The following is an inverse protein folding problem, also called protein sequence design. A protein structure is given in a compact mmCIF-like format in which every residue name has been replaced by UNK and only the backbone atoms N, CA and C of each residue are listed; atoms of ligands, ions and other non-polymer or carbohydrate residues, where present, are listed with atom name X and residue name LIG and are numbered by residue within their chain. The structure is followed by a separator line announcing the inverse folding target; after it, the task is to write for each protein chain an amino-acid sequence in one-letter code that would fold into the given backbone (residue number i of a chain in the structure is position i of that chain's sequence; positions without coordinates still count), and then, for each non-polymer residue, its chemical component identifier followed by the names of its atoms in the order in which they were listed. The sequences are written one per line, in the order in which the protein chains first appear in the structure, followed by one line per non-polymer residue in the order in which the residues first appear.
data_IF_141219746056
#
_entry.id   IF_141219746056
#
_cell.length_a   1.000
_cell.length_b   1.000
_cell.length_c   1.000
_cell.angle_alpha   90.00
_cell.angle_beta   90.00
_cell.angle_gamma   90.00
#
_symmetry.space_group_name_H-M   'P 1'
#
loop_
_entity.id
_entity.type
_entity.pdbx_description
1 polymer ?
#
# COMPACT_ATOMS: atom_id res chain seq x y z
N UNK A 1 -19.13 -43.78 -61.87
CA UNK A 1 -18.65 -42.69 -61.73
C UNK A 1 -19.60 -42.17 -61.08
N UNK A 2 -19.80 -41.56 -59.91
CA UNK A 2 -20.95 -40.48 -59.12
C UNK A 2 -19.86 -40.41 -58.13
N UNK A 3 -20.00 -38.56 -58.21
CA UNK A 3 -19.28 -37.58 -57.03
C UNK A 3 -19.89 -37.40 -55.87
N UNK A 4 -19.73 -37.81 -54.42
CA UNK A 4 -20.11 -37.66 -53.37
C UNK A 4 -19.40 -36.25 -52.80
N UNK A 5 -19.64 -35.32 -52.89
CA UNK A 5 -19.27 -33.71 -52.30
C UNK A 5 -19.39 -34.38 -50.83
N UNK A 6 -18.89 -34.34 -50.21
CA UNK A 6 -18.70 -33.82 -48.56
C UNK A 6 -18.10 -32.62 -48.08
N UNK A 7 -19.08 -31.42 -48.04
CA UNK A 7 -18.87 -30.36 -47.83
C UNK A 7 -18.32 -30.84 -45.90
N UNK A 8 -16.87 -29.94 -45.84
CA UNK A 8 -16.49 -30.06 -44.69
C UNK A 8 -16.96 -28.51 -43.87
N UNK A 9 -17.60 -28.36 -43.40
CA UNK A 9 -18.21 -27.40 -41.89
C UNK A 9 -16.75 -27.35 -41.45
N UNK A 10 -15.91 -26.65 -41.27
CA UNK A 10 -14.82 -26.35 -40.13
C UNK A 10 -15.58 -25.72 -38.99
N UNK A 11 -16.15 -25.99 -38.38
CA UNK A 11 -16.25 -24.73 -37.31
C UNK A 11 -14.79 -24.34 -36.80
N UNK A 12 -14.81 -22.94 -36.91
CA UNK A 12 -13.97 -22.17 -36.32
C UNK A 12 -14.22 -22.08 -35.15
N UNK A 13 -13.76 -22.76 -33.65
CA UNK A 13 -13.83 -22.30 -32.40
C UNK A 13 -13.30 -21.09 -32.40
N UNK A 14 -13.92 -19.55 -32.17
CA UNK A 14 -13.56 -18.32 -31.79
C UNK A 14 -12.75 -18.95 -30.47
N UNK A 15 -11.37 -19.06 -30.46
CA UNK A 15 -10.61 -18.45 -29.31
C UNK A 15 -10.66 -17.11 -28.90
N UNK A 16 -11.79 -16.80 -27.85
CA UNK A 16 -11.79 -15.59 -27.59
C UNK A 16 -10.56 -15.50 -26.43
N UNK A 17 -9.45 -14.30 -26.73
CA UNK A 17 -8.78 -14.35 -26.07
C UNK A 17 -9.36 -13.77 -24.38
N UNK A 18 -8.63 -14.25 -23.23
CA UNK A 18 -8.74 -13.44 -21.63
C UNK A 18 -8.39 -11.82 -22.25
N UNK A 19 -9.27 -11.45 -21.73
CA UNK A 19 -9.71 -10.38 -21.53
C UNK A 19 -8.10 -9.89 -20.27
N UNK A 20 -6.63 -9.47 -20.57
CA UNK A 20 -5.73 -8.96 -20.16
C UNK A 20 -6.69 -7.34 -19.22
N UNK A 21 -7.01 -7.74 -17.96
CA UNK A 21 -6.89 -6.67 -17.19
C UNK A 21 -6.00 -5.88 -17.35
N UNK A 22 -6.51 -4.66 -18.32
CA UNK A 22 -5.12 -4.01 -17.94
C UNK A 22 -5.60 -2.86 -16.45
N UNK A 23 -4.40 -3.03 -15.63
CA UNK A 23 -4.33 -2.77 -14.69
C UNK A 23 -4.09 -0.93 -14.65
N UNK A 24 -5.04 -0.26 -14.47
CA UNK A 24 -5.00 1.05 -14.68
C UNK A 24 -4.39 1.44 -14.05
N UNK A 25 -3.14 1.86 -14.13
CA UNK A 25 -2.03 2.67 -13.60
C UNK A 25 -2.97 3.67 -13.31
N UNK A 26 -3.31 4.68 -12.33
CA UNK A 26 -3.62 5.37 -11.72
C UNK A 26 -2.94 6.91 -12.33
N UNK A 27 -2.98 7.45 -13.26
CA UNK A 27 -2.57 8.44 -13.35
C UNK A 27 -3.33 10.00 -13.42
N UNK A 28 -3.33 10.35 -12.43
CA UNK A 28 -3.99 11.42 -12.18
C UNK A 28 -4.24 12.25 -13.51
N UNK A 29 -5.37 12.91 -14.12
CA UNK A 29 -5.16 13.53 -14.95
C UNK A 29 -4.43 15.03 -15.14
N UNK A 30 -4.04 15.46 -15.77
CA UNK A 30 -3.24 16.83 -15.87
C UNK A 30 -4.04 18.30 -15.20
N UNK A 31 -4.07 18.74 -14.67
CA UNK A 31 -4.92 20.24 -13.94
C UNK A 31 -6.19 19.47 -13.12
N UNK A 32 -6.26 18.48 -12.24
CA UNK A 32 -7.65 18.25 -11.63
C UNK A 32 -7.12 19.00 -9.93
N UNK A 33 -7.30 20.39 -10.21
CA UNK A 33 -7.12 21.07 -9.36
C UNK A 33 -8.57 20.91 -8.36
N UNK A 34 -8.74 20.45 -7.43
CA UNK A 34 -9.94 21.10 -6.83
C UNK A 34 -9.91 21.56 -5.32
N UNK A 35 -10.05 22.77 -6.35
CA UNK A 35 -10.37 24.03 -5.17
C UNK A 35 -11.08 24.26 -3.73
N UNK A 36 -11.53 22.89 -3.43
CA UNK A 36 -12.14 23.01 -2.24
C UNK A 36 -11.45 21.66 -1.29
N UNK A 37 -11.64 22.61 0.04
CA UNK A 37 -10.79 21.62 1.06
C UNK A 37 -12.05 20.41 1.57
N UNK A 38 -11.41 19.14 0.79
CA UNK A 38 -12.13 17.68 0.69
C UNK A 38 -11.91 17.51 2.55
N UNK A 39 -13.09 16.70 2.86
CA UNK A 39 -12.72 16.46 4.10
C UNK A 39 -11.78 15.41 4.27
N UNK A 40 -11.65 15.37 5.71
CA UNK A 40 -10.09 14.14 5.58
C UNK A 40 -10.76 12.64 5.21
N UNK A 41 -12.01 12.68 6.16
CA UNK A 41 -13.12 10.94 5.31
C UNK A 41 -14.49 11.64 4.97
N UNK A 42 -14.74 10.51 3.82
CA UNK A 42 -16.26 10.22 3.02
C UNK A 42 -17.26 10.64 3.81
N UNK A 43 -18.25 10.96 3.84
CA UNK A 43 -19.10 9.94 4.67
C UNK A 43 -19.22 9.03 4.46
N UNK A 44 -19.59 7.83 5.49
CA UNK A 44 -19.93 6.51 4.96
C UNK A 44 -21.42 6.59 4.12
N UNK A 45 -21.21 5.65 2.76
CA UNK A 45 -22.29 4.95 2.45
C UNK A 45 -22.82 3.95 2.58
N UNK A 46 -22.26 3.63 3.72
CA UNK A 46 -22.67 1.75 3.69
C UNK A 46 -22.79 1.50 5.41
N UNK A 47 -23.63 1.56 6.18
CA UNK A 47 -22.92 1.19 7.65
C UNK A 47 -22.29 0.22 8.22
N UNK A 48 -22.29 -0.75 7.06
CA UNK A 48 -21.32 -2.16 7.75
C UNK A 48 -19.99 -1.96 7.81
N UNK A 49 -19.41 -1.04 6.75
CA UNK A 49 -18.39 -0.56 6.96
C UNK A 49 -17.57 0.22 8.18
N UNK A 50 -16.64 -0.61 8.07
CA UNK A 50 -15.47 0.16 9.72
C UNK A 50 -15.50 1.38 9.47
N UNK A 51 -15.27 2.20 10.97
CA UNK A 51 -15.59 3.54 11.03
C UNK A 51 -14.18 4.32 10.44
N UNK A 52 -14.39 4.56 9.69
CA UNK A 52 -12.69 5.61 9.66
C UNK A 52 -12.55 6.59 9.96
N UNK A 53 -11.71 7.24 10.85
CA UNK A 53 -10.95 8.34 11.20
C UNK A 53 -9.89 8.69 10.95
N UNK A 54 -9.53 10.16 10.23
CA UNK A 54 -8.64 10.87 9.78
C UNK A 54 -7.74 11.09 10.83
N UNK A 55 -6.34 10.84 11.12
CA UNK A 55 -5.65 11.41 12.12
C UNK A 55 -4.87 12.38 11.53
N UNK A 56 -4.47 12.96 12.50
CA UNK A 56 -3.73 14.76 11.75
C UNK A 56 -2.08 14.04 11.61
N UNK A 57 -1.57 14.84 10.29
CA UNK A 57 -0.47 14.11 10.29
C UNK A 57 0.80 14.65 11.37
N UNK A 58 0.26 15.93 11.67
CA UNK A 58 1.42 16.42 12.69
C UNK A 58 1.27 15.56 13.94
N UNK A 59 0.24 14.68 13.97
CA UNK A 59 0.52 13.88 15.71
C UNK A 59 1.33 12.59 14.84
N UNK A 60 1.41 12.28 13.86
CA UNK A 60 2.38 10.97 13.29
C UNK A 60 3.68 10.92 13.30
N UNK A 61 4.16 12.63 12.36
CA UNK A 61 5.11 13.11 11.65
C UNK A 61 6.12 12.59 13.03
N UNK A 62 6.36 13.15 14.54
CA UNK A 62 7.16 12.53 15.54
C UNK A 62 7.67 11.21 15.97
N UNK A 63 6.73 10.00 15.11
CA UNK A 63 7.24 8.63 15.05
C UNK A 63 7.95 8.38 13.87
N UNK A 64 8.54 9.27 13.08
CA UNK A 64 9.51 9.46 12.04
C UNK A 64 10.55 9.30 11.91
N UNK A 65 11.56 8.70 12.12
CA UNK A 65 12.90 9.00 11.96
C UNK A 65 13.68 8.80 10.56
N UNK A 66 13.99 9.57 9.80
CA UNK A 66 14.95 8.88 8.46
C UNK A 66 16.23 8.81 9.42
N UNK A 67 16.84 7.86 8.66
CA UNK A 67 18.26 7.14 8.86
C UNK A 67 19.04 8.43 8.37
N UNK A 68 20.13 9.11 8.80
CA UNK A 68 20.72 9.95 8.72
C UNK A 68 21.81 10.02 7.78
N UNK A 69 22.14 8.77 7.09
CA UNK A 69 23.23 8.04 6.01
C UNK A 69 22.35 7.62 4.84
N UNK A 70 21.15 7.86 4.80
CA UNK A 70 20.73 8.10 3.67
C UNK A 70 20.20 9.19 2.99
N UNK A 71 21.27 9.42 2.01
CA UNK A 71 21.60 10.47 1.28
C UNK A 71 21.79 10.40 -0.12
N UNK A 72 21.94 11.91 -0.84
CA UNK A 72 22.45 11.48 -2.48
C UNK A 72 22.47 12.75 -2.39
N UNK A 73 24.20 12.32 -3.03
CA UNK A 73 25.26 13.74 -2.54
C UNK A 73 24.74 14.58 -1.36
N UNK A 74 24.51 16.09 -1.47
CA UNK A 74 24.34 16.78 -0.74
C UNK A 74 22.40 16.90 0.20
N UNK A 75 21.85 16.18 -0.33
CA UNK A 75 20.61 16.25 -0.53
C UNK A 75 20.50 14.54 0.40
N UNK A 76 19.83 15.26 1.89
CA UNK A 76 18.92 13.85 3.08
C UNK A 76 18.27 14.08 2.71
N UNK A 77 17.65 12.43 3.06
CA UNK A 77 16.67 12.05 2.75
C UNK A 77 15.10 12.93 3.42
N UNK A 78 13.88 12.36 2.96
CA UNK A 78 12.81 12.72 3.68
C UNK A 78 11.79 11.77 3.63
N UNK A 79 11.08 12.06 4.48
CA UNK A 79 9.64 11.20 4.76
C UNK A 79 8.85 12.42 5.40
N UNK A 80 7.39 12.28 4.58
CA UNK A 80 6.34 13.33 5.11
C UNK A 80 5.31 12.15 4.76
N UNK A 81 4.52 12.60 6.28
CA UNK A 81 3.40 11.56 5.94
C UNK A 81 2.24 12.86 5.37
N UNK A 82 1.40 11.85 4.37
CA UNK A 82 0.75 12.56 3.21
C UNK A 82 -0.60 12.12 3.79
N UNK A 83 -0.72 11.23 4.12
CA UNK A 83 -2.12 10.59 4.83
C UNK A 83 -2.44 9.67 5.72
N UNK A 84 -3.03 9.80 6.72
CA UNK A 84 -3.20 8.27 7.78
C UNK A 84 -4.66 8.36 8.55
N UNK A 85 -5.18 7.17 8.47
CA UNK A 85 -6.43 6.99 8.64
C UNK A 85 -6.14 5.79 9.71
N UNK A 86 -7.14 6.13 10.87
CA UNK A 86 -7.72 5.02 11.92
C UNK A 86 -8.87 4.65 11.40
N UNK A 87 -8.75 3.07 11.59
CA UNK A 87 -9.54 1.96 11.21
C UNK A 87 -10.01 1.63 12.21
N UNK A 88 -11.50 1.23 12.34
CA UNK A 88 -12.29 1.03 13.83
C UNK A 88 -11.94 -0.71 13.51
N UNK A 89 -11.40 -1.07 14.78
CA UNK A 89 -11.69 -2.43 14.86
C UNK A 89 -12.58 -3.12 16.39
N UNK A 90 -13.13 -4.58 16.33
CA UNK A 90 -13.31 -4.53 17.48
C UNK A 90 -13.03 -5.87 18.20
N UNK A 91 -12.63 -6.47 18.74
CA UNK A 91 -12.50 -7.60 19.59
C UNK A 91 -12.61 -9.06 18.70
N UNK A 92 -13.42 -9.09 18.36
CA UNK A 92 -14.39 -10.12 17.29
C UNK A 92 -14.39 -9.67 15.94
N UNK A 93 -13.86 -8.03 15.59
CA UNK A 93 -14.10 -7.93 14.08
C UNK A 93 -12.57 -7.33 13.79
N UNK A 94 -11.24 -8.11 13.63
CA UNK A 94 -10.45 -7.26 13.44
C UNK A 94 -9.72 -8.05 11.60
N UNK A 95 -8.37 -6.82 11.27
CA UNK A 95 -7.90 -7.20 10.26
C UNK A 95 -6.97 -7.83 10.58
N UNK A 96 -6.85 -9.12 9.63
CA UNK A 96 -5.56 -9.88 10.06
C UNK A 96 -4.30 -10.07 8.52
N UNK A 97 -4.85 -9.33 7.61
CA UNK A 97 -3.98 -9.19 6.16
C UNK A 97 -4.51 -7.71 5.77
N UNK A 98 -3.60 -7.57 4.62
CA UNK A 98 -3.28 -5.92 4.02
C UNK A 98 -2.86 -6.10 2.78
N UNK A 99 -3.40 -5.73 1.71
CA UNK A 99 -2.07 -5.49 0.35
C UNK A 99 -2.65 -4.70 -0.95
N UNK A 100 -1.70 -4.20 -1.73
CA UNK A 100 -2.29 -3.36 -2.54
C UNK A 100 -0.89 -3.68 -3.61
N UNK A 101 -1.89 -3.06 -5.27
CA UNK A 101 -0.71 -3.65 -6.26
C UNK A 101 0.09 -1.74 -6.35
N UNK A 102 -0.19 -1.12 -5.20
CA UNK A 102 0.72 0.08 -5.90
C UNK A 102 0.95 0.67 -4.10
N UNK A 103 0.79 1.86 -3.76
CA UNK A 103 0.93 2.37 -2.72
C UNK A 103 -0.50 2.92 -1.82
N UNK A 104 -1.61 2.83 -2.70
CA UNK A 104 -3.31 2.68 -2.87
C UNK A 104 -3.83 2.09 -4.01
N UNK A 105 -5.21 1.61 -3.72
CA UNK A 105 -6.11 1.59 -2.74
C UNK A 105 -5.56 0.53 -1.46
N UNK A 106 -6.01 0.30 -0.42
CA UNK A 106 -5.20 -0.78 0.84
C UNK A 106 -6.71 -1.84 0.62
N UNK A 107 -6.28 -3.19 0.31
CA UNK A 107 -7.33 -4.13 0.59
C UNK A 107 -6.71 -4.85 2.15
N UNK A 108 -8.39 -4.72 2.71
CA UNK A 108 -7.82 -5.01 4.35
C UNK A 108 -8.60 -6.24 4.61
N UNK A 109 -8.32 -7.33 4.82
CA UNK A 109 -8.91 -8.32 4.83
C UNK A 109 -9.41 -8.78 6.69
N UNK A 110 -10.41 -9.11 7.56
CA UNK A 110 -10.60 -9.00 8.62
C UNK A 110 -10.61 -10.40 8.94
N UNK A 111 -10.86 -10.93 9.74
CA UNK A 111 -10.96 -12.27 10.44
C UNK A 111 -12.42 -13.00 10.04
N UNK A 112 -13.55 -12.49 9.76
CA UNK A 112 -14.94 -12.75 9.74
C UNK A 112 -14.86 -13.29 8.36
N UNK A 113 -13.85 -13.39 7.75
CA UNK A 113 -13.58 -13.31 5.95
C UNK A 113 -14.20 -12.45 5.19
N UNK A 114 -14.34 -10.73 5.41
CA UNK A 114 -14.67 -9.56 4.78
C UNK A 114 -13.90 -9.15 4.44
N UNK A 115 -13.52 -8.01 3.19
CA UNK A 115 -12.53 -7.41 2.82
C UNK A 115 -13.18 -6.03 2.97
N UNK A 116 -12.54 -4.93 2.69
CA UNK A 116 -12.66 -3.90 2.50
C UNK A 116 -11.62 -2.97 1.68
N UNK A 117 -12.00 -1.97 0.92
CA UNK A 117 -10.64 -1.36 0.23
C UNK A 117 -11.03 -0.12 0.61
N UNK A 118 -9.64 0.58 1.71
CA UNK A 118 -9.96 1.95 1.72
C UNK A 118 -9.36 2.68 0.32
N UNK A 119 -9.52 3.53 0.00
CA UNK A 119 -9.29 4.50 -0.75
C UNK A 119 -8.99 5.85 -0.29
N UNK A 120 -8.17 6.91 -0.60
CA UNK A 120 -8.46 8.54 -0.35
C UNK A 120 -7.97 9.09 -1.84
N UNK A 121 -8.52 10.25 -1.99
CA UNK A 121 -7.80 11.25 -3.41
C UNK A 121 -6.79 11.74 -2.83
N UNK A 122 -5.71 11.66 -3.99
CA UNK A 122 -4.13 11.99 -3.50
C UNK A 122 -4.63 13.89 -4.27
N UNK A 123 -4.10 14.86 -3.85
CA UNK A 123 -4.60 15.92 -3.96
C UNK A 123 -3.31 17.11 -3.98
N UNK A 124 -2.53 18.07 -4.09
CA UNK A 124 -1.83 18.53 -3.14
C UNK A 124 -0.63 18.19 -2.65
N UNK A 125 -0.28 16.88 -2.38
CA UNK A 125 0.29 16.31 -1.87
C UNK A 125 0.25 15.85 0.24
N UNK A 126 -1.02 15.56 -0.21
CA UNK A 126 -2.40 15.06 0.62
C UNK A 126 -3.34 14.33 0.58
N UNK A 127 -3.57 12.96 1.57
CA UNK A 127 -4.70 11.90 1.02
C UNK A 127 -5.83 13.43 1.82
N UNK A 128 -7.05 13.42 1.30
CA UNK A 128 -8.48 13.64 1.56
C UNK A 128 -9.99 12.55 0.95
N UNK A 129 -10.69 12.75 1.64
CA UNK A 129 -11.95 12.14 0.67
C UNK A 129 -11.55 10.44 1.57
N UNK A 130 -10.68 9.98 2.33
CA UNK A 130 -10.78 8.99 2.53
C UNK A 130 -11.63 8.19 3.03
N UNK A 131 -12.07 6.76 2.05
CA UNK A 131 -13.15 6.01 2.13
C UNK A 131 -13.43 4.54 2.54
N UNK A 132 -13.76 3.99 3.13
CA UNK A 132 -13.73 2.00 3.34
C UNK A 132 -15.29 1.73 2.28
N UNK A 133 -14.99 0.87 1.57
CA UNK A 133 -16.08 0.06 0.75
C UNK A 133 -15.41 -1.25 0.77
N UNK A 134 -16.37 -2.44 0.95
CA UNK A 134 -16.72 -3.79 1.30
C UNK A 134 -16.25 -3.96 -0.63
N UNK A 135 -15.97 -4.68 -0.61
CA UNK A 135 -14.89 -5.26 -1.37
C UNK A 135 -14.86 -6.61 -1.63
N UNK A 136 -14.69 -7.99 -2.74
CA UNK A 136 -14.61 -9.19 -2.41
C UNK A 136 -12.96 -9.15 -2.30
N UNK A 137 -12.22 -10.22 -1.15
CA UNK A 137 -10.67 -10.25 -1.29
C UNK A 137 -10.04 -10.61 -2.41
N UNK A 138 -9.94 -11.12 -3.40
CA UNK A 138 -9.78 -10.82 -4.52
C UNK A 138 -8.21 -12.09 -4.36
N UNK A 139 -7.27 -11.78 -5.40
CA UNK A 139 -5.94 -12.60 -5.62
C UNK A 139 -5.23 -11.39 -4.36
N UNK A 140 -4.08 -11.98 -2.90
CA UNK A 140 -3.32 -11.52 -3.01
C UNK A 140 -2.21 -11.87 -3.63
N UNK A 141 -1.79 -10.52 -3.91
CA UNK A 141 -0.34 -10.29 -4.69
C UNK A 141 0.48 -11.48 -3.82
N UNK A 142 1.45 -11.92 -4.61
CA UNK A 142 2.73 -13.24 -4.08
C UNK A 142 3.53 -12.12 -2.99
N UNK A 143 3.51 -12.38 -2.25
CA UNK A 143 4.73 -11.56 -1.45
C UNK A 143 6.08 -11.13 -2.34
N UNK A 144 6.32 -9.97 -2.29
CA UNK A 144 7.62 -9.89 -2.94
C UNK A 144 8.70 -10.68 -1.32
N UNK A 145 9.84 -11.09 -2.15
CA UNK A 145 11.00 -11.62 -1.19
C UNK A 145 11.62 -10.46 -0.93
N UNK A 146 12.31 -10.56 0.18
CA UNK A 146 13.00 -9.65 0.58
C UNK A 146 14.22 -8.73 0.03
N UNK A 147 14.37 -7.64 0.30
CA UNK A 147 15.16 -6.75 -1.49
C UNK A 147 16.38 -7.44 -0.16
N UNK A 148 17.01 -7.15 0.71
CA UNK A 148 18.49 -8.07 1.43
C UNK A 148 17.81 -8.11 2.80
N UNK A 149 18.91 -9.20 3.70
CA UNK A 149 19.07 -9.58 4.86
C UNK A 149 19.29 -8.70 5.59
N UNK A 150 18.72 -8.16 6.79
CA UNK A 150 19.46 -7.30 7.95
C UNK A 150 21.00 -8.25 8.16
N UNK A 151 21.74 -7.36 9.28
CA UNK A 151 22.75 -8.01 9.58
C UNK A 151 22.63 -9.32 10.41
N UNK A 152 23.69 -10.25 10.21
CA UNK A 152 23.94 -11.34 11.51
C UNK A 152 23.56 -11.28 12.92
N UNK A 153 22.43 -11.62 13.58
CA UNK A 153 22.47 -11.11 14.82
C UNK A 153 21.35 -10.17 14.80
N UNK A 154 20.58 -9.93 13.99
CA UNK A 154 19.47 -8.72 14.42
C UNK A 154 18.39 -9.20 14.62
N UNK A 155 17.96 -8.56 15.63
CA UNK A 155 16.40 -8.77 16.08
C UNK A 155 14.89 -8.77 14.75
N UNK A 156 15.42 -8.40 14.03
CA UNK A 156 14.62 -7.67 12.91
C UNK A 156 14.18 -8.72 12.26
N UNK A 157 12.16 -8.99 12.32
CA UNK A 157 11.70 -9.69 11.26
C UNK A 157 11.18 -9.02 10.55
N UNK A 158 11.33 -9.88 8.74
CA UNK A 158 10.64 -9.69 8.15
C UNK A 158 9.21 -9.19 8.15
N UNK A 159 8.45 -8.15 7.41
CA UNK A 159 7.31 -7.95 7.49
C UNK A 159 6.75 -8.32 5.94
N UNK A 160 7.45 -7.41 4.95
CA UNK A 160 7.08 -7.89 3.67
C UNK A 160 8.19 -6.43 3.28
N UNK A 161 7.59 -6.86 1.51
CA UNK A 161 8.67 -5.94 0.68
C UNK A 161 7.30 -5.37 -0.56
N UNK A 162 7.32 -4.22 -0.89
CA UNK A 162 6.89 -3.81 -1.77
C UNK A 162 7.24 -3.04 -2.90
N UNK A 163 7.61 -3.02 -4.45
CA UNK A 163 8.14 -2.23 -5.32
C UNK A 163 9.85 -2.17 -4.54
N UNK A 164 10.40 -2.80 -4.30
CA UNK A 164 11.50 -3.11 -3.98
C UNK A 164 11.80 -2.34 -2.24
N UNK A 165 10.95 -1.83 -1.83
CA UNK A 165 10.98 -1.50 -0.59
C UNK A 165 10.81 -2.88 0.75
N UNK A 166 11.29 -2.61 1.39
CA UNK A 166 11.26 -4.15 2.62
C UNK A 166 10.85 -3.51 3.83
N UNK A 167 10.05 -3.78 4.69
CA UNK A 167 9.92 -3.64 5.91
C UNK A 167 9.97 -5.08 7.07
N UNK A 168 10.96 -4.53 8.06
CA UNK A 168 11.08 -4.91 9.36
C UNK A 168 11.18 -4.32 10.24
N UNK A 169 10.30 -5.53 11.12
CA UNK A 169 9.56 -5.26 12.32
C UNK A 169 10.60 -5.76 13.58
N UNK A 170 11.31 -4.34 15.03
CA UNK A 170 11.34 -4.88 16.19
C UNK A 170 10.60 -5.26 16.77
N UNK A 171 9.84 -6.04 17.72
CA UNK A 171 8.70 -6.49 18.63
C UNK A 171 9.46 -5.87 19.90
N UNK A 172 10.69 -6.01 20.12
CA UNK A 172 11.22 -5.35 21.28
C UNK A 172 10.60 -4.04 22.01
N UNK A 173 11.05 -3.01 20.78
CA UNK A 173 11.02 -1.62 20.73
C UNK A 173 9.93 -0.66 19.99
N UNK A 174 9.34 -2.02 19.66
CA UNK A 174 7.74 -2.01 18.79
C UNK A 174 7.86 -1.22 17.78
N UNK A 175 9.38 -1.21 17.03
CA UNK A 175 9.06 -0.28 15.55
C UNK A 175 9.15 -0.75 14.53
N UNK A 176 9.26 -0.81 13.44
CA UNK A 176 9.52 -0.96 12.16
C UNK A 176 10.16 -0.34 10.71
N UNK A 177 11.54 -0.93 10.73
CA UNK A 177 12.34 -0.08 9.95
C UNK A 177 12.03 -0.67 8.37
N UNK A 178 12.04 0.57 7.29
CA UNK A 178 12.12 0.29 6.50
C UNK A 178 13.57 0.30 5.41
N UNK A 179 13.29 -0.14 4.72
CA UNK A 179 14.68 -0.17 4.09
C UNK A 179 14.72 0.70 2.49
N UNK A 180 15.16 1.50 2.03
CA UNK A 180 16.12 1.64 0.42
C UNK A 180 15.44 0.78 -0.80
N UNK A 181 14.64 0.95 -1.74
CA UNK A 181 14.67 0.53 -2.95
C UNK A 181 15.69 -0.11 -3.74
N UNK A 182 15.98 -0.93 -4.39
CA UNK A 182 16.90 -1.28 -5.51
C UNK A 182 18.49 -1.18 -5.09
N UNK A 183 18.54 -1.65 -3.99
CA UNK A 183 20.03 -1.60 -3.13
C UNK A 183 19.67 -3.05 -3.02
N UNK A 184 21.11 -3.42 -3.35
CA UNK A 184 21.67 -5.01 -2.94
C UNK A 184 22.27 -5.13 -1.56
N UNK A 185 22.24 -4.16 -0.60
CA UNK A 185 22.52 -4.20 0.90
C UNK A 185 21.63 -4.00 1.66
N UNK A 186 21.44 -4.43 2.65
CA UNK A 186 20.82 -3.96 3.88
C UNK A 186 20.89 -2.39 4.11
N UNK A 187 19.89 -1.34 3.41
CA UNK A 187 20.27 0.41 3.59
C UNK A 187 18.80 0.39 4.73
N UNK A 188 18.86 1.04 5.40
CA UNK A 188 17.67 1.71 6.22
C UNK A 188 17.39 2.93 5.47
N UNK A 189 16.60 3.33 5.42
CA UNK A 189 15.80 4.56 5.10
C UNK A 189 15.05 5.24 5.74
N UNK A 190 13.90 4.65 6.75
CA UNK A 190 13.20 5.55 8.38
C UNK A 190 13.57 3.71 8.92
N UNK A 191 12.62 4.81 10.46
CA UNK A 191 12.38 4.13 11.53
C UNK A 191 11.05 4.60 11.15
N UNK A 192 9.94 4.13 12.15
CA UNK A 192 8.60 4.12 12.50
C UNK A 192 8.29 3.82 13.58
N UNK A 193 7.94 4.07 15.15
CA UNK A 193 7.27 4.02 16.66
C UNK A 193 6.01 3.10 15.84
N UNK A 194 6.03 2.09 15.13
CA UNK A 194 4.58 1.16 14.93
C UNK A 194 4.80 0.28 14.63
N UNK A 195 3.84 -1.09 15.19
CA UNK A 195 4.11 -2.47 14.87
C UNK A 195 3.42 -2.41 13.26
N UNK A 196 4.20 -2.83 12.23
CA UNK A 196 3.98 -2.76 10.91
C UNK A 196 3.13 -4.15 10.84
N UNK A 197 2.25 -4.43 9.98
CA UNK A 197 1.87 -5.68 9.71
C UNK A 197 1.83 -6.26 8.34
N UNK A 198 2.06 -4.47 6.97
CA UNK A 198 1.83 -5.10 6.37
C UNK A 198 2.53 -3.39 5.21
N UNK A 199 3.29 -3.95 4.47
CA UNK A 199 3.82 -2.32 3.58
C UNK A 199 3.53 -2.74 2.22
N UNK A 200 3.07 -1.58 1.13
CA UNK A 200 2.41 -1.23 0.08
C UNK A 200 2.97 -0.34 -0.17
N UNK A 201 3.65 0.32 -1.83
CA UNK A 201 4.71 1.09 -2.19
C UNK A 201 4.47 0.73 -3.35
N UNK A 202 4.98 2.01 -3.92
CA UNK A 202 4.67 2.77 -5.26
C UNK A 202 6.41 3.70 -5.62
N UNK A 203 7.01 3.35 -6.15
CA UNK A 203 8.35 4.15 -6.80
C UNK A 203 8.10 4.73 -8.02
N UNK A 204 8.70 5.98 -8.02
CA UNK A 204 8.64 6.80 -9.49
C UNK A 204 9.93 5.97 -9.94
N UNK A 205 9.42 5.99 -11.90
CA UNK A 205 10.26 5.19 -12.74
C UNK A 205 11.82 6.03 -12.74
N UNK A 206 11.88 7.24 -12.61
CA UNK A 206 12.39 8.01 -12.99
C UNK A 206 13.36 8.87 -11.90
N UNK A 207 12.44 8.50 -10.51
CA UNK A 207 13.00 9.47 -9.17
C UNK A 207 13.19 8.61 -8.06
N UNK A 208 14.03 8.38 -7.51
CA UNK A 208 14.28 7.66 -5.80
C UNK A 208 13.49 8.08 -4.80
N UNK A 209 12.05 8.44 -5.22
CA UNK A 209 11.48 8.52 -4.38
C UNK A 209 9.75 7.70 -4.66
N UNK A 210 8.94 8.33 -4.25
CA UNK A 210 7.49 7.31 -4.05
C UNK A 210 6.93 7.76 -3.32
N UNK A 211 5.58 6.79 -3.05
CA UNK A 211 4.41 6.44 -2.24
C UNK A 211 4.76 4.91 -1.40
N UNK A 212 4.95 5.45 0.06
CA UNK A 212 5.09 4.19 1.13
C UNK A 212 3.80 4.40 1.71
N UNK A 213 2.70 2.74 1.85
CA UNK A 213 1.70 2.99 2.95
C UNK A 213 2.15 1.27 3.82
N UNK A 214 2.02 1.80 4.84
CA UNK A 214 1.96 0.94 6.36
C UNK A 214 0.73 0.93 7.08
N UNK A 215 0.36 -0.22 7.54
CA UNK A 215 -0.94 -1.13 8.25
C UNK A 215 0.03 -1.43 9.08
N UNK A 216 -0.73 -1.16 10.03
CA UNK A 216 0.04 -1.75 11.61
C UNK A 216 -0.50 -0.65 12.78
N UNK A 217 -0.13 -1.24 13.97
CA UNK A 217 -0.73 -0.20 15.49
C UNK A 217 0.15 0.39 15.50
N UNK A 218 -0.46 2.17 15.98
CA UNK A 218 -0.14 3.00 16.84
C UNK A 218 -1.15 3.03 17.84
N UNK A 219 -0.21 2.80 19.08
CA UNK A 219 -0.81 2.76 20.45
C UNK A 219 -1.97 2.22 20.38
N UNK A 220 -1.68 1.00 20.14
CA UNK A 220 -2.79 -0.19 19.57
C UNK A 220 -3.70 -0.30 19.11
N UNK A 221 -4.06 1.06 18.34
CA UNK A 221 -4.98 1.30 17.08
C UNK A 221 -4.40 1.07 15.31
N UNK A 222 -5.50 -0.13 15.29
CA UNK A 222 -5.38 -0.09 13.36
C UNK A 222 -5.50 1.15 12.62
N UNK A 223 -3.72 1.15 12.08
CA UNK A 223 -3.70 2.99 11.47
C UNK A 223 -3.21 2.31 10.00
N UNK A 224 -3.72 3.24 8.86
CA UNK A 224 -3.00 2.99 7.66
C UNK A 224 -2.15 4.11 7.53
N UNK A 225 -1.07 4.68 7.11
CA UNK A 225 -0.37 5.37 7.01
C UNK A 225 0.43 5.66 5.83
N UNK A 226 0.08 6.41 5.11
CA UNK A 226 0.52 6.72 3.56
C UNK A 226 1.58 8.07 3.79
N UNK A 227 3.01 7.96 3.25
CA UNK A 227 3.94 8.28 3.04
C UNK A 227 4.90 8.90 2.04
N UNK A 228 4.98 9.82 1.73
CA UNK A 228 5.62 10.68 0.83
C UNK A 228 7.31 10.10 0.85
N UNK A 229 7.97 9.70 0.12
CA UNK A 229 9.67 9.42 0.35
C UNK A 229 10.47 10.11 -0.95
N UNK A 230 11.59 10.13 -0.17
CA UNK A 230 12.67 11.10 -1.39
C UNK A 230 13.66 11.68 -0.84
N UNK A 231 14.26 12.72 -1.72
CA UNK A 231 15.47 13.22 -1.02
C UNK A 231 15.47 14.79 -1.35
#
# INVERSE_FOLDING_TARGET
MSKVTVLRMSMAVLSAAPAVAAHAQFVPPAGYSGNGVKPGVAAPTDPDVPTLTRIPDTTLSPLFHVDPDYKRGSSTGHVKVVGAFEIAETQKRHVVSAWSPGFLPVTLSFNDGQCYSLQADYTGGTLSNGRVRKVGCGHRQTDEEAPSSPPPGSPLKFVGSAWGYGAWADERDRTTLVTAPYTKTFQPLFTVEMLTSAIMAMNGPDFPGGNVTLVGRVGGRLTVITLEVGY
#
